data_IF_603499552660
#
_entry.id   IF_603499552660
#
_cell.length_a   1.000
_cell.length_b   1.000
_cell.length_c   1.000
_cell.angle_alpha   90.00
_cell.angle_beta   90.00
_cell.angle_gamma   90.00
#
_symmetry.space_group_name_H-M   'P 1'
#
loop_
_entity.id
_entity.type
_entity.pdbx_description
1 polymer ?
#
# COMPACT_ATOMS: atom_id res chain seq x y z
N UNK A 1 -8.74 17.03 -20.43
CA UNK A 1 -8.14 15.74 -20.30
C UNK A 1 -8.05 14.95 -19.02
N UNK A 2 -8.71 14.37 -18.15
CA UNK A 2 -8.04 13.77 -17.12
C UNK A 2 -7.09 12.79 -17.49
N UNK A 3 -6.64 12.26 -16.02
CA UNK A 3 -5.27 11.29 -16.45
C UNK A 3 -5.36 10.36 -15.12
N UNK A 4 -5.42 8.99 -15.33
CA UNK A 4 -6.02 7.67 -14.49
C UNK A 4 -4.27 7.15 -14.63
N UNK A 5 -3.75 6.90 -13.44
CA UNK A 5 -2.03 6.37 -13.17
C UNK A 5 -2.82 4.87 -12.48
N UNK A 6 -1.89 3.86 -13.04
CA UNK A 6 -2.06 2.36 -12.30
C UNK A 6 -0.87 2.51 -11.65
N UNK A 7 -0.44 2.30 -10.39
CA UNK A 7 1.21 2.13 -9.92
C UNK A 7 0.87 0.38 -9.37
N UNK A 8 2.19 -0.41 -10.29
CA UNK A 8 1.85 -1.54 -9.99
C UNK A 8 3.00 -2.28 -9.97
N UNK A 9 3.15 -3.63 -9.39
CA UNK A 9 4.53 -4.23 -9.28
C UNK A 9 4.93 -5.05 -11.29
N UNK A 10 4.58 -6.54 -10.75
CA UNK A 10 4.87 -6.99 -12.22
C UNK A 10 3.64 -7.80 -12.67
N UNK A 11 2.88 -7.19 -12.11
CA UNK A 11 1.32 -7.58 -12.44
C UNK A 11 1.06 -7.25 -13.81
N UNK A 12 0.41 -7.97 -14.75
CA UNK A 12 0.01 -7.14 -16.11
C UNK A 12 -1.41 -7.20 -16.55
N UNK A 13 -2.04 -8.98 -15.79
CA UNK A 13 -3.46 -9.19 -16.29
C UNK A 13 -4.46 -8.09 -15.96
N UNK A 14 -5.05 -7.39 -14.74
CA UNK A 14 -5.77 -6.39 -14.82
C UNK A 14 -5.24 -5.49 -15.30
N UNK A 15 -4.33 -4.70 -14.27
CA UNK A 15 -3.89 -3.10 -14.77
C UNK A 15 -3.94 -3.01 -16.69
N UNK A 16 -3.13 -3.79 -17.42
CA UNK A 16 -3.47 -3.76 -18.87
C UNK A 16 -4.98 -3.70 -19.59
N UNK A 17 -5.84 -4.66 -18.78
CA UNK A 17 -7.00 -4.74 -19.05
C UNK A 17 -8.03 -3.41 -18.57
N UNK A 18 -7.63 -3.00 -17.67
CA UNK A 18 -8.51 -1.79 -16.98
C UNK A 18 -7.94 -0.66 -18.31
N UNK A 19 -6.49 -0.68 -18.05
CA UNK A 19 -6.32 0.69 -19.42
C UNK A 19 -6.42 0.57 -20.43
N UNK A 20 -7.03 -0.59 -20.93
CA UNK A 20 -7.27 -0.74 -22.27
C UNK A 20 -8.82 -0.34 -21.88
N UNK A 21 -9.65 -0.72 -21.45
CA UNK A 21 -11.24 -0.56 -20.98
C UNK A 21 -11.51 1.11 -20.93
N UNK A 22 -10.69 1.38 -19.96
CA UNK A 22 -10.96 2.90 -19.95
C UNK A 22 -10.74 3.81 -21.09
N UNK A 23 -9.35 3.44 -21.71
CA UNK A 23 -9.16 4.43 -22.91
C UNK A 23 -10.06 4.11 -24.13
N UNK A 24 -10.62 2.63 -24.45
CA UNK A 24 -11.69 2.69 -25.35
C UNK A 24 -12.72 3.18 -24.97
N UNK A 25 -13.21 3.53 -24.17
CA UNK A 25 -14.33 4.07 -23.41
C UNK A 25 -14.49 5.65 -24.05
N UNK A 26 -13.20 6.60 -24.43
CA UNK A 26 -12.81 7.42 -24.73
C UNK A 26 -13.64 8.40 -23.88
N UNK A 27 -13.99 8.59 -22.92
CA UNK A 27 -15.42 9.80 -22.26
C UNK A 27 -14.10 10.66 -21.41
N UNK A 28 -12.92 11.26 -21.92
CA UNK A 28 -12.54 12.47 -21.09
C UNK A 28 -11.22 12.24 -20.33
N UNK A 29 -11.31 10.51 -19.96
CA UNK A 29 -10.13 9.80 -19.32
C UNK A 29 -9.19 9.10 -20.06
N UNK A 30 -8.02 9.16 -19.86
CA UNK A 30 -6.71 8.74 -20.21
C UNK A 30 -6.27 7.83 -18.95
N UNK A 31 -6.00 6.31 -18.89
CA UNK A 31 -5.43 6.13 -17.85
C UNK A 31 -4.52 5.30 -18.72
N UNK A 32 -3.34 5.31 -18.10
CA UNK A 32 -1.72 4.84 -18.24
C UNK A 32 -1.22 4.02 -17.28
N UNK A 33 0.32 3.57 -17.00
CA UNK A 33 1.13 2.94 -15.94
C UNK A 33 1.50 4.26 -15.13
N UNK A 34 1.31 4.74 -14.18
CA UNK A 34 2.24 6.25 -13.79
C UNK A 34 3.74 5.70 -13.50
N UNK A 35 4.29 6.91 -14.02
CA UNK A 35 5.25 7.34 -14.24
C UNK A 35 5.85 8.20 -13.54
N UNK A 36 6.91 7.96 -12.55
CA UNK A 36 7.54 8.40 -11.38
C UNK A 36 8.87 8.95 -12.28
N UNK A 37 8.89 10.78 -12.03
CA UNK A 37 9.98 11.04 -12.01
C UNK A 37 10.62 11.61 -11.19
N UNK A 38 11.16 12.98 -10.95
CA UNK A 38 12.01 13.61 -9.41
C UNK A 38 10.52 13.97 -9.13
N UNK A 39 10.63 13.44 -7.59
CA UNK A 39 9.64 13.91 -6.74
C UNK A 39 10.43 15.28 -6.07
N UNK A 40 9.05 16.22 -6.47
CA UNK A 40 9.78 18.02 -5.27
C UNK A 40 8.71 17.55 -4.37
N UNK A 41 9.01 18.22 -3.02
CA UNK A 41 7.72 18.46 -1.90
C UNK A 41 6.80 19.40 -2.64
N UNK A 42 6.86 20.32 -3.77
CA UNK A 42 6.02 21.31 -4.37
C UNK A 42 5.69 20.45 -5.58
N UNK A 43 5.96 19.79 -6.30
CA UNK A 43 5.59 19.32 -7.89
C UNK A 43 4.32 18.87 -7.31
N UNK A 44 3.32 19.19 -8.55
CA UNK A 44 2.23 17.95 -9.05
C UNK A 44 2.53 16.46 -9.50
N UNK A 45 1.98 15.65 -9.15
CA UNK A 45 2.22 14.15 -10.34
C UNK A 45 1.52 14.42 -11.74
N UNK A 46 0.62 15.16 -12.10
CA UNK A 46 0.25 15.09 -13.14
C UNK A 46 -1.31 14.37 -13.13
N UNK A 47 -1.27 13.53 -11.94
CA UNK A 47 -3.02 12.54 -11.92
C UNK A 47 -4.02 12.81 -11.48
N UNK A 48 -4.72 12.81 -11.92
CA UNK A 48 -6.20 12.66 -10.82
C UNK A 48 -6.61 12.30 -9.92
N UNK A 49 -6.01 10.57 -10.95
CA UNK A 49 -6.80 9.53 -9.40
C UNK A 49 -5.41 8.44 -9.82
N UNK A 50 -4.77 7.93 -8.89
CA UNK A 50 -3.67 6.65 -8.60
C UNK A 50 -4.33 5.85 -8.33
N UNK A 51 -4.39 4.21 -8.53
CA UNK A 51 -4.46 3.20 -8.39
C UNK A 51 -3.32 2.37 -8.05
N UNK A 52 -3.02 2.53 -6.51
CA UNK A 52 -1.96 1.84 -6.20
C UNK A 52 -1.83 0.24 -5.28
N UNK A 53 -1.20 -0.85 -6.11
CA UNK A 53 -1.06 -1.92 -6.08
C UNK A 53 0.11 -2.29 -5.47
N UNK A 54 1.23 -1.62 -5.23
CA UNK A 54 2.35 -2.03 -5.23
C UNK A 54 2.77 -1.29 -4.09
N UNK A 55 2.87 -0.16 -3.61
CA UNK A 55 3.21 1.17 -2.85
C UNK A 55 3.82 0.47 -1.57
N UNK A 56 3.12 -0.82 -0.97
CA UNK A 56 3.54 -1.56 0.23
C UNK A 56 4.81 -2.02 0.22
N UNK A 57 5.35 -2.36 -0.96
CA UNK A 57 6.73 -3.07 -0.64
C UNK A 57 7.73 -2.21 -1.22
N UNK A 58 7.19 -0.92 -1.48
CA UNK A 58 8.74 0.11 -1.89
C UNK A 58 8.16 1.77 -1.02
N UNK A 59 9.20 1.67 0.02
CA UNK A 59 9.05 2.69 0.48
C UNK A 59 8.97 4.27 -0.14
N UNK A 60 9.61 4.11 -1.39
CA UNK A 60 9.73 5.13 -2.19
C UNK A 60 8.41 5.62 -2.79
N UNK A 61 7.43 4.84 -2.96
CA UNK A 61 6.42 5.03 -3.82
C UNK A 61 5.50 4.98 -3.11
N UNK A 62 5.13 4.75 -1.32
CA UNK A 62 4.87 4.91 -0.32
C UNK A 62 4.88 6.66 -0.46
N UNK A 63 6.00 7.89 -0.27
CA UNK A 63 6.55 8.88 -0.42
C UNK A 63 5.68 9.46 -1.47
N UNK A 64 5.66 9.34 -2.79
CA UNK A 64 5.42 9.37 -3.76
C UNK A 64 3.79 10.07 -3.63
N UNK A 65 3.08 8.89 -3.35
CA UNK A 65 1.75 8.76 -3.44
C UNK A 65 1.27 9.48 -2.06
N UNK A 66 1.77 9.49 -0.99
CA UNK A 66 1.45 10.75 0.06
C UNK A 66 1.95 12.24 -0.27
N UNK A 67 2.75 12.82 -0.80
CA UNK A 67 3.06 13.64 -1.55
C UNK A 67 1.82 13.68 -2.69
N UNK A 68 1.49 12.57 -3.30
CA UNK A 68 0.19 13.39 -4.47
C UNK A 68 -1.01 13.31 -3.45
N UNK A 69 -1.37 12.86 -2.68
CA UNK A 69 -2.33 13.33 -2.27
C UNK A 69 -2.20 14.61 -1.38
N UNK A 70 -1.30 14.80 -0.83
CA UNK A 70 -0.98 16.83 -0.91
C UNK A 70 -1.71 17.46 -1.64
N UNK A 71 -1.08 17.09 -2.98
CA UNK A 71 -1.45 17.93 -4.54
C UNK A 71 -2.58 17.53 -5.19
N UNK A 72 -3.64 16.79 -3.93
CA UNK A 72 -5.27 16.42 -4.63
C UNK A 72 -5.05 15.44 -5.43
N UNK A 73 -4.46 14.53 -5.19
CA UNK A 73 -4.52 13.48 -5.93
C UNK A 73 -5.40 12.50 -5.51
N UNK A 74 -6.40 12.15 -5.61
CA UNK A 74 -7.10 10.62 -5.01
C UNK A 74 -6.20 9.33 -5.48
N UNK A 75 -5.85 9.36 -4.28
CA UNK A 75 -5.08 7.52 -4.36
C UNK A 75 -6.30 6.60 -4.02
N UNK A 76 -5.97 5.41 -4.35
CA UNK A 76 -6.88 4.18 -4.24
C UNK A 76 -5.73 2.41 -3.85
N UNK A 77 -5.62 2.54 -3.05
CA UNK A 77 -6.37 2.51 -2.05
C UNK A 77 -5.64 3.86 -1.28
N UNK A 78 -6.55 5.08 -0.13
CA UNK A 78 -5.39 5.85 0.65
C UNK A 78 -4.09 5.33 1.15
N UNK A 79 -2.91 6.02 0.82
CA UNK A 79 -1.70 5.68 1.17
C UNK A 79 -1.62 5.84 2.88
N UNK A 80 -2.49 6.68 3.31
CA UNK A 80 -2.38 7.05 5.07
C UNK A 80 -3.31 6.37 6.13
N UNK A 81 -3.97 5.92 5.45
CA UNK A 81 -4.96 4.23 6.18
C UNK A 81 -4.59 3.20 5.89
N UNK A 82 -3.52 2.96 4.98
CA UNK A 82 -3.02 1.70 5.05
C UNK A 82 -2.40 1.18 6.50
N UNK A 83 -2.08 1.76 7.57
CA UNK A 83 -1.85 1.16 8.43
C UNK A 83 -3.22 0.77 9.68
N UNK A 84 -3.97 0.84 9.16
CA UNK A 84 -5.26 0.05 9.19
C UNK A 84 -5.69 -1.42 8.64
N UNK A 85 -4.90 -1.28 7.67
CA UNK A 85 -5.15 -2.62 6.65
C UNK A 85 -4.52 -3.52 7.61
N UNK A 86 -3.52 -3.71 8.95
CA UNK A 86 -2.35 -4.60 9.26
C UNK A 86 -3.89 -5.36 9.65
N UNK A 87 -3.49 -6.58 9.36
CA UNK A 87 -4.59 -7.92 9.33
C UNK A 87 -4.66 -8.33 11.00
N UNK A 88 -2.92 -8.26 11.72
CA UNK A 88 -3.17 -9.12 13.34
C UNK A 88 -4.23 -7.92 13.98
N UNK A 89 -3.79 -6.44 13.62
CA UNK A 89 -4.31 -5.27 14.36
C UNK A 89 -5.88 -5.50 14.30
N UNK A 90 -6.09 -5.84 13.04
CA UNK A 90 -7.93 -5.64 12.45
C UNK A 90 -8.35 -6.65 13.48
N UNK A 91 -7.65 -7.85 13.65
CA UNK A 91 -7.93 -9.37 14.56
C UNK A 91 -8.39 -8.98 16.09
N UNK A 92 -7.15 -8.38 16.01
CA UNK A 92 -6.87 -7.80 17.88
C UNK A 92 -8.36 -6.87 18.59
N UNK A 93 -8.34 -5.86 17.85
CA UNK A 93 -9.14 -4.88 17.21
C UNK A 93 -10.65 -5.55 17.41
N UNK A 94 -11.03 -6.25 17.08
CA UNK A 94 -12.10 -7.12 16.29
C UNK A 94 -12.64 -7.90 18.07
N UNK A 95 -11.59 -8.63 18.52
CA UNK A 95 -11.38 -9.35 19.44
C UNK A 95 -11.60 -8.79 20.81
N UNK A 96 -11.38 -7.84 20.36
CA UNK A 96 -11.37 -6.39 22.02
C UNK A 96 -12.72 -6.04 21.46
N UNK A 97 -13.49 -5.97 20.61
CA UNK A 97 -14.85 -5.35 20.47
C UNK A 97 -15.90 -6.95 21.11
N UNK A 98 -15.35 -8.25 21.32
CA UNK A 98 -16.58 -8.60 21.95
C UNK A 98 -16.95 -10.14 20.99
N UNK A 99 -16.08 -9.50 19.50
CA UNK A 99 -16.53 -10.24 18.41
C UNK A 99 -15.95 -11.44 17.98
N UNK A 100 -16.41 -12.91 18.49
CA UNK A 100 -15.64 -13.98 18.00
C UNK A 100 -14.64 -13.72 16.45
N UNK A 101 -13.64 -14.12 16.75
CA UNK A 101 -11.98 -14.26 15.91
C UNK A 101 -11.99 -15.61 15.98
N UNK A 102 -11.30 -15.99 14.85
CA UNK A 102 -9.82 -17.17 15.41
C UNK A 102 -9.03 -16.57 16.27
N UNK A 103 -7.98 -17.56 17.19
CA UNK A 103 -6.67 -17.05 17.50
C UNK A 103 -6.20 -16.74 16.98
N UNK A 104 -5.41 -15.88 17.14
CA UNK A 104 -4.07 -15.31 15.66
C UNK A 104 -3.14 -14.78 16.89
N UNK A 105 -2.14 -15.56 16.34
CA UNK A 105 -0.49 -15.07 16.70
C UNK A 105 0.25 -14.31 15.60
N UNK A 106 0.82 -13.52 15.83
CA UNK A 106 2.06 -12.92 15.08
C UNK A 106 3.61 -13.61 15.33
N UNK A 107 4.04 -14.41 14.08
CA UNK A 107 5.22 -15.08 14.32
C UNK A 107 6.43 -13.87 14.03
N UNK A 108 7.30 -14.57 14.78
CA UNK A 108 8.70 -12.87 14.34
C UNK A 108 9.47 -13.06 13.04
N UNK A 109 9.93 -12.31 12.52
CA UNK A 109 10.71 -12.42 11.09
C UNK A 109 11.79 -13.51 11.73
N UNK A 110 11.66 -14.78 10.62
CA UNK A 110 13.45 -15.79 10.67
C UNK A 110 14.76 -14.79 11.13
N UNK A 111 14.61 -13.78 10.42
CA UNK A 111 16.33 -12.61 10.88
C UNK A 111 15.94 -11.01 10.50
N UNK A 112 16.27 -10.27 11.83
CA UNK A 112 16.64 -8.96 11.69
C UNK A 112 18.02 -8.48 11.33
N UNK A 113 17.53 -7.14 10.74
CA UNK A 113 18.49 -6.43 10.77
C UNK A 113 19.39 -5.84 11.86
N UNK A 114 21.07 -5.67 12.38
CA UNK A 114 22.01 -5.99 13.12
C UNK A 114 21.52 -4.58 14.40
N UNK A 115 20.68 -3.50 13.57
CA UNK A 115 20.78 -2.41 14.33
C UNK A 115 19.51 -2.42 15.11
N UNK A 116 18.79 -3.91 15.47
CA UNK A 116 17.50 -4.25 16.35
C UNK A 116 18.30 -4.48 17.51
N UNK A 117 17.76 -4.23 18.65
CA UNK A 117 18.44 -4.47 19.91
C UNK A 117 18.28 -6.06 20.28
N UNK A 118 18.89 -7.10 20.51
CA UNK A 118 18.46 -8.66 21.22
C UNK A 118 17.42 -8.41 22.15
N UNK A 119 17.73 -7.80 23.15
CA UNK A 119 17.07 -7.27 24.15
C UNK A 119 15.36 -7.33 23.79
N UNK A 120 15.15 -6.70 22.66
CA UNK A 120 13.82 -6.23 22.75
C UNK A 120 13.14 -8.05 22.02
N UNK A 121 14.23 -8.73 22.02
CA UNK A 121 13.14 -10.11 20.91
C UNK A 121 13.63 -11.33 22.49
N UNK A 122 14.10 -11.02 23.52
CA UNK A 122 14.71 -12.20 24.32
C UNK A 122 13.38 -13.09 24.99
N UNK A 123 11.96 -12.34 25.01
CA UNK A 123 10.93 -13.25 25.64
C UNK A 123 10.65 -13.96 24.77
N UNK A 124 10.97 -14.49 23.25
CA UNK A 124 10.59 -15.40 22.08
C UNK A 124 10.99 -16.51 22.58
N UNK A 125 10.08 -17.15 22.29
CA UNK A 125 10.15 -19.04 22.86
C UNK A 125 10.08 -19.45 21.52
N UNK A 126 11.01 -20.28 21.42
CA UNK A 126 10.51 -21.42 20.41
C UNK A 126 10.85 -22.97 20.41
N UNK A 127 10.21 -23.47 20.17
CA UNK A 127 8.78 -23.66 19.45
C UNK A 127 7.53 -22.60 20.28
N UNK A 128 6.88 -22.10 19.49
CA UNK A 128 5.61 -21.13 20.03
C UNK A 128 4.96 -22.43 20.28
N UNK A 129 4.67 -22.00 21.82
CA UNK A 129 3.41 -22.89 22.30
C UNK A 129 2.03 -22.06 22.44
N UNK A 130 1.18 -22.45 21.90
CA UNK A 130 -0.53 -21.84 21.56
C UNK A 130 -1.68 -22.16 22.84
#
# INVERSE_FOLDING_TARGET
MLKAGLLVGRERSFPDALIQEINKRNQGVIAEYVKIGEVASNATCGYQVIIDRISHEVAFYQTYLKAATLSGTIVINNPFWRMADDKFFGTALVEKLGIAVPKTVVLPMRSYPDSISPESLSNLKFPLEW
#
